data_IF_233112475431
#
_entry.id   IF_233112475431
#
_cell.length_a   1.000
_cell.length_b   1.000
_cell.length_c   1.000
_cell.angle_alpha   90.00
_cell.angle_beta   90.00
_cell.angle_gamma   90.00
#
_symmetry.space_group_name_H-M   'P 1'
#
loop_
_entity.id
_entity.type
_entity.pdbx_description
1 polymer ?
#
# COMPACT_ATOMS: atom_id res chain seq x y z
N UNK A 1 -1.36 24.07 -7.72
CA UNK A 1 -2.62 24.81 -6.85
C UNK A 1 -3.03 23.62 -6.20
N UNK A 2 -2.93 22.65 -5.16
CA UNK A 2 -3.83 21.67 -4.24
C UNK A 2 -5.10 22.11 -4.65
N UNK A 3 -5.67 20.85 -4.71
CA UNK A 3 -7.21 20.79 -4.50
C UNK A 3 -7.64 21.46 -2.96
N UNK A 4 -8.97 21.87 -2.41
CA UNK A 4 -9.37 22.07 -1.38
C UNK A 4 -10.01 20.70 -0.94
N UNK A 5 -9.83 20.21 0.63
CA UNK A 5 -10.65 19.18 0.61
C UNK A 5 -11.96 19.13 0.42
N UNK A 6 -12.62 18.09 0.54
CA UNK A 6 -13.86 17.72 -0.02
C UNK A 6 -15.00 18.49 0.86
N UNK A 7 -15.90 19.42 1.06
CA UNK A 7 -16.73 19.59 2.06
C UNK A 7 -17.72 18.08 2.27
N UNK A 8 -17.93 17.13 1.90
CA UNK A 8 -18.56 15.99 2.37
C UNK A 8 -17.42 15.05 1.90
N UNK A 9 -17.00 14.20 3.08
CA UNK A 9 -16.18 13.08 2.86
C UNK A 9 -17.19 12.06 3.36
N UNK A 10 -17.04 10.85 2.59
CA UNK A 10 -17.99 9.77 2.75
C UNK A 10 -16.14 8.71 2.86
N UNK A 11 -15.48 8.56 2.70
CA UNK A 11 -14.58 7.60 2.70
C UNK A 11 -13.02 7.96 2.64
N UNK A 12 -12.32 6.84 2.75
CA UNK A 12 -10.78 7.12 2.62
C UNK A 12 -10.31 5.55 1.84
N UNK A 13 -9.80 6.02 0.97
CA UNK A 13 -9.24 4.72 0.08
C UNK A 13 -7.64 4.82 0.27
N UNK A 14 -7.30 3.88 0.42
CA UNK A 14 -5.46 3.18 0.95
C UNK A 14 -4.59 2.31 -0.04
N UNK A 15 -3.58 2.45 -0.29
CA UNK A 15 -2.42 1.82 -0.45
C UNK A 15 -2.10 0.74 0.36
N UNK A 16 -1.50 -0.67 0.78
CA UNK A 16 -1.20 -1.33 1.27
C UNK A 16 -0.05 -1.70 2.12
N UNK A 17 1.36 -2.22 1.50
CA UNK A 17 2.34 -2.13 1.75
C UNK A 17 3.35 -0.55 1.60
N UNK A 18 3.73 -0.16 3.02
CA UNK A 18 3.91 0.91 2.85
C UNK A 18 3.05 1.85 3.41
N UNK A 19 2.10 1.91 3.41
CA UNK A 19 0.95 2.51 3.97
C UNK A 19 0.07 2.44 4.62
N UNK A 20 -0.57 1.30 4.81
CA UNK A 20 -1.06 0.97 6.41
C UNK A 20 -0.04 -0.10 6.77
N UNK A 21 0.67 -0.70 6.09
CA UNK A 21 1.14 -2.25 6.66
C UNK A 21 2.73 -1.70 6.38
N UNK A 22 3.75 -2.46 7.28
CA UNK A 22 4.95 -2.37 7.34
C UNK A 22 5.15 -4.02 7.04
N UNK A 23 5.05 -4.46 5.76
CA UNK A 23 5.24 -5.69 5.47
C UNK A 23 6.81 -6.04 4.57
N UNK A 24 7.92 -4.85 4.72
CA UNK A 24 8.99 -5.17 4.37
C UNK A 24 10.15 -6.13 5.28
N UNK A 25 9.49 -6.31 6.75
CA UNK A 25 10.39 -7.39 7.13
C UNK A 25 10.16 -8.60 6.30
N UNK A 26 9.22 -9.33 6.04
CA UNK A 26 8.69 -10.83 5.62
C UNK A 26 8.74 -10.82 4.26
N UNK A 27 8.87 -9.57 3.55
CA UNK A 27 9.30 -9.57 2.09
C UNK A 27 11.19 -10.01 2.21
N UNK A 28 11.75 -8.97 3.00
CA UNK A 28 12.97 -9.55 2.76
C UNK A 28 13.47 -10.82 3.65
N UNK A 29 12.97 -11.16 4.69
CA UNK A 29 12.58 -12.72 4.85
C UNK A 29 12.98 -13.63 3.71
N UNK A 30 11.98 -13.36 2.81
CA UNK A 30 11.70 -14.56 1.76
C UNK A 30 12.84 -14.07 0.92
N UNK A 31 13.62 -13.14 0.89
CA UNK A 31 14.51 -12.54 -0.09
C UNK A 31 15.73 -13.46 0.71
N UNK A 32 15.96 -13.42 1.93
CA UNK A 32 17.23 -13.91 2.62
C UNK A 32 16.91 -15.68 2.13
N UNK A 33 15.38 -15.95 2.23
CA UNK A 33 15.23 -17.36 2.35
C UNK A 33 15.85 -17.85 0.82
N UNK A 34 15.66 -16.71 -0.59
CA UNK A 34 16.06 -17.04 -2.15
C UNK A 34 17.24 -17.27 -1.87
N UNK A 35 18.12 -16.28 -1.13
CA UNK A 35 19.47 -15.93 -1.63
C UNK A 35 20.12 -17.27 -1.13
N UNK A 36 20.00 -17.53 -0.43
CA UNK A 36 20.18 -19.22 0.58
C UNK A 36 19.80 -20.33 -0.38
N UNK A 37 18.91 -20.44 -1.10
CA UNK A 37 18.62 -21.48 -2.19
C UNK A 37 19.61 -20.95 -3.62
N UNK A 38 19.92 -19.80 -3.37
CA UNK A 38 20.22 -19.65 -5.07
C UNK A 38 21.98 -18.77 -4.46
N UNK A 39 22.43 -19.44 -3.41
CA UNK A 39 24.13 -19.30 -2.69
C UNK A 39 24.85 -17.68 -3.29
N UNK A 40 23.51 -17.26 -2.63
CA UNK A 40 23.58 -14.87 -3.04
C UNK A 40 24.64 -14.75 -1.98
N UNK A 41 24.73 -13.53 -1.81
CA UNK A 41 25.08 -12.86 -0.52
C UNK A 41 23.70 -11.95 -0.37
N UNK A 42 22.89 -11.57 0.84
CA UNK A 42 21.84 -10.93 0.94
C UNK A 42 22.57 -9.34 0.65
N UNK A 43 21.40 -8.79 0.19
CA UNK A 43 21.43 -7.19 -0.03
C UNK A 43 21.16 -6.48 1.09
N UNK A 44 21.42 -5.25 1.53
CA UNK A 44 21.23 -4.43 2.29
C UNK A 44 19.41 -4.15 2.77
N UNK A 45 19.26 -4.20 3.77
CA UNK A 45 17.49 -4.32 3.94
C UNK A 45 17.25 -3.12 3.73
N UNK A 46 17.49 -1.72 3.75
CA UNK A 46 17.31 -0.60 3.87
C UNK A 46 16.96 -0.38 2.09
N UNK A 47 17.70 -0.78 1.41
CA UNK A 47 17.47 -1.12 -0.18
C UNK A 47 16.47 -1.67 -0.52
N UNK A 48 16.36 -2.75 0.35
CA UNK A 48 15.28 -3.73 0.13
C UNK A 48 13.43 -2.71 0.30
N UNK A 49 13.91 -2.26 1.48
CA UNK A 49 12.63 -1.98 1.99
C UNK A 49 12.40 -0.82 0.94
N UNK A 50 13.44 0.49 0.19
CA UNK A 50 12.72 1.12 -0.37
C UNK A 50 12.23 0.90 -1.77
N UNK A 51 12.36 -0.60 -1.93
CA UNK A 51 11.41 -0.84 -3.72
C UNK A 51 10.31 -2.00 -3.01
N UNK A 52 9.80 -2.24 -2.02
CA UNK A 52 8.66 -3.33 -1.59
C UNK A 52 7.62 -2.97 -2.74
N UNK A 53 6.84 -1.87 -2.66
CA UNK A 53 6.36 -1.43 -3.32
C UNK A 53 6.26 -1.55 -4.80
N UNK A 54 7.24 -1.51 -5.27
CA UNK A 54 7.58 -2.52 -6.96
C UNK A 54 7.03 -3.68 -7.07
N UNK A 55 7.09 -4.28 -5.96
CA UNK A 55 6.98 -5.69 -5.97
C UNK A 55 8.00 -6.87 -6.09
N UNK A 56 7.93 -7.92 -5.99
CA UNK A 56 8.78 -8.83 -6.29
C UNK A 56 9.78 -9.25 -6.86
N UNK A 57 10.23 -8.63 -8.41
CA UNK A 57 11.11 -8.04 -9.35
C UNK A 57 12.15 -7.34 -8.78
N UNK A 58 11.43 -6.30 -8.26
CA UNK A 58 11.90 -4.90 -8.06
C UNK A 58 12.86 -5.45 -6.59
N UNK A 59 12.37 -6.68 -5.87
CA UNK A 59 12.72 -7.00 -4.53
C UNK A 59 14.20 -7.80 -5.57
N UNK A 60 13.84 -8.50 -5.76
CA UNK A 60 14.63 -9.93 -6.52
C UNK A 60 16.16 -9.16 -7.58
N UNK A 61 15.61 -7.70 -7.93
CA UNK A 61 16.82 -7.32 -8.53
C UNK A 61 17.80 -6.88 -7.59
N UNK A 62 17.72 -6.35 -6.23
CA UNK A 62 18.19 -6.08 -5.15
C UNK A 62 19.65 -6.88 -4.93
N UNK A 63 19.06 -8.78 -5.37
CA UNK A 63 20.28 -9.69 -4.68
C UNK A 63 20.60 -9.87 -6.31
N UNK A 64 19.73 -10.43 -7.26
CA UNK A 64 19.99 -10.81 -8.26
C UNK A 64 20.13 -9.87 -10.26
N UNK A 65 20.10 -8.58 -9.86
CA UNK A 65 20.14 -8.14 -10.89
C UNK A 65 21.55 -8.40 -12.12
N UNK A 66 22.84 -9.12 -11.52
CA UNK A 66 23.61 -9.33 -12.07
C UNK A 66 23.49 -10.90 -13.17
N UNK A 67 22.09 -11.60 -12.58
CA UNK A 67 22.08 -12.72 -13.70
C UNK A 67 21.16 -12.45 -14.71
N UNK A 68 20.36 -11.16 -14.56
CA UNK A 68 19.70 -10.69 -15.83
C UNK A 68 18.17 -10.45 -15.46
N UNK A 69 17.26 -9.98 -16.58
CA UNK A 69 15.87 -10.26 -16.17
C UNK A 69 15.08 -11.20 -16.33
N UNK A 70 15.72 -12.41 -17.86
CA UNK A 70 15.41 -13.65 -17.71
C UNK A 70 15.63 -14.51 -16.45
N UNK A 71 16.84 -14.47 -15.77
CA UNK A 71 16.72 -14.65 -14.47
C UNK A 71 15.58 -14.60 -13.41
N UNK A 72 15.65 -13.49 -13.13
CA UNK A 72 15.07 -12.62 -11.83
C UNK A 72 13.52 -13.29 -12.54
N UNK A 73 12.78 -13.38 -13.53
CA UNK A 73 11.28 -13.62 -14.00
C UNK A 73 11.49 -15.29 -13.41
N UNK A 74 12.34 -16.04 -13.80
CA UNK A 74 12.62 -17.23 -13.26
C UNK A 74 12.17 -17.83 -11.48
N UNK A 75 12.94 -16.52 -10.67
CA UNK A 75 13.28 -16.83 -9.70
C UNK A 75 11.21 -16.27 -8.87
N UNK A 76 11.26 -15.39 -9.54
CA UNK A 76 9.44 -14.71 -8.92
C UNK A 76 8.61 -15.99 -8.79
N UNK A 77 8.48 -16.94 -9.37
CA UNK A 77 7.56 -17.79 -8.58
C UNK A 77 7.69 -18.28 -7.18
N UNK A 78 9.05 -18.86 -7.08
CA UNK A 78 9.89 -19.48 -6.17
C UNK A 78 9.67 -18.41 -4.65
N UNK A 79 9.98 -17.16 -4.94
CA UNK A 79 9.98 -16.34 -4.56
C UNK A 79 8.84 -16.26 -3.40
N UNK A 80 7.70 -15.59 -4.12
CA UNK A 80 6.35 -15.88 -3.90
C UNK A 80 5.62 -16.47 -2.94
N UNK A 81 6.37 -18.32 -3.08
CA UNK A 81 5.54 -19.23 -2.37
C UNK A 81 6.42 -19.32 -1.09
N UNK A 82 8.16 -18.80 -1.19
CA UNK A 82 8.71 -17.92 0.42
C UNK A 82 8.31 -16.84 1.04
N UNK A 83 8.02 -16.57 0.01
CA UNK A 83 6.92 -14.86 0.95
C UNK A 83 6.02 -15.34 1.54
N UNK A 84 5.03 -16.24 0.41
CA UNK A 84 3.41 -16.68 1.73
C UNK A 84 3.99 -17.48 2.75
N UNK A 85 4.96 -18.11 3.07
CA UNK A 85 5.46 -19.13 4.16
C UNK A 85 5.39 -17.94 5.40
N UNK A 86 6.13 -16.34 5.20
CA UNK A 86 6.43 -16.01 6.24
C UNK A 86 5.35 -14.98 6.43
N UNK A 87 4.25 -14.48 5.36
CA UNK A 87 3.87 -13.28 5.24
C UNK A 87 3.45 -13.45 6.74
N UNK A 88 2.75 -12.29 7.19
CA UNK A 88 2.24 -11.58 8.40
C UNK A 88 2.76 -12.46 9.52
N UNK A 89 4.09 -12.79 9.78
CA UNK A 89 4.85 -13.07 10.83
C UNK A 89 4.89 -11.47 11.70
N UNK A 90 6.20 -10.60 11.01
CA UNK A 90 6.38 -9.57 11.25
C UNK A 90 6.19 -8.01 11.04
N UNK A 91 5.38 -8.85 9.58
CA UNK A 91 4.23 -7.26 9.28
C UNK A 91 2.96 -7.07 10.04
N UNK A 92 2.85 -5.38 10.24
CA UNK A 92 1.93 -4.88 11.30
C UNK A 92 1.75 -3.73 10.62
N UNK A 93 0.68 -2.93 11.22
CA UNK A 93 0.28 -1.87 10.75
C UNK A 93 1.11 -0.82 11.52
N UNK A 94 1.13 0.28 10.70
CA UNK A 94 2.23 1.21 11.03
C UNK A 94 1.23 2.14 12.05
N UNK A 95 2.42 2.40 12.90
CA UNK A 95 1.89 2.96 14.21
C UNK A 95 1.50 4.43 14.15
N UNK A 96 -0.47 3.94 14.85
CA UNK A 96 -1.51 4.86 14.47
C UNK A 96 -2.03 4.36 13.66
N UNK A 97 -2.11 3.38 12.85
CA UNK A 97 -3.22 3.03 11.84
C UNK A 97 -4.77 2.49 12.27
N UNK A 98 -4.33 1.17 13.46
CA UNK A 98 -5.18 0.99 14.08
C UNK A 98 -6.69 1.83 14.56
N UNK A 99 -5.95 2.59 15.22
CA UNK A 99 -6.66 4.00 15.88
C UNK A 99 -7.69 4.62 14.77
N UNK A 100 -6.58 4.92 13.62
CA UNK A 100 -6.86 5.98 13.04
C UNK A 100 -8.26 5.28 12.21
N UNK A 101 -7.72 3.48 11.55
CA UNK A 101 -9.31 3.09 11.03
C UNK A 101 -10.36 2.91 12.26
N UNK A 102 -10.61 2.75 13.49
CA UNK A 102 -11.37 2.83 13.98
C UNK A 102 -11.81 3.82 14.62
N UNK A 103 -11.66 5.32 14.34
CA UNK A 103 -11.60 6.53 13.99
C UNK A 103 -12.73 7.00 12.86
N UNK A 104 -12.23 5.95 11.86
CA UNK A 104 -13.17 6.39 10.28
C UNK A 104 -14.48 5.87 10.88
N UNK A 105 -14.11 4.13 11.37
CA UNK A 105 -15.12 3.73 11.45
C UNK A 105 -16.50 4.24 12.19
N UNK A 106 -15.71 4.83 13.55
CA UNK A 106 -16.57 5.49 14.33
C UNK A 106 -17.59 6.66 14.17
N UNK A 107 -16.61 7.26 12.81
CA UNK A 107 -17.69 8.87 12.50
C UNK A 107 -18.28 7.68 11.38
N UNK A 108 -18.21 6.74 10.95
CA UNK A 108 -19.13 6.25 9.70
C UNK A 108 -18.23 6.53 8.23
N UNK A 109 -17.40 6.69 8.12
CA UNK A 109 -16.43 6.79 7.22
C UNK A 109 -16.28 5.28 6.37
N UNK A 110 -16.63 4.90 5.31
CA UNK A 110 -15.77 4.10 4.85
C UNK A 110 -14.41 3.89 4.77
N UNK A 111 -13.44 2.80 4.62
CA UNK A 111 -12.61 2.96 4.25
C UNK A 111 -12.00 1.59 2.86
N UNK A 112 -11.11 1.88 2.51
CA UNK A 112 -11.22 0.51 1.05
C UNK A 112 -9.54 -0.03 0.79
N UNK A 113 -9.27 -0.50 -0.09
CA UNK A 113 -7.86 -0.82 -0.16
C UNK A 113 -7.53 -1.04 -1.56
N UNK A 114 -6.39 -0.16 -2.37
CA UNK A 114 -6.14 -0.58 -3.83
C UNK A 114 -4.68 -0.67 -3.89
N UNK A 115 -3.92 -1.81 -3.95
CA UNK A 115 -2.73 -2.20 -3.85
C UNK A 115 -2.62 -3.12 -5.19
N UNK A 116 -0.64 -2.77 -5.49
CA UNK A 116 -0.18 -3.39 -6.81
C UNK A 116 -0.03 -4.86 -6.42
N UNK A 117 -0.23 -5.12 -5.17
CA UNK A 117 -0.29 -6.71 -4.03
C UNK A 117 -1.10 -7.48 -5.32
N UNK A 118 -0.67 -8.88 -5.54
CA UNK A 118 -1.74 -9.54 -6.16
C UNK A 118 -2.72 -10.40 -4.42
N UNK A 119 -3.77 -10.57 -5.75
CA UNK A 119 -5.16 -11.01 -4.60
C UNK A 119 -4.82 -11.73 -3.51
N UNK A 120 -4.28 -12.86 -3.94
CA UNK A 120 -3.94 -14.65 -3.41
C UNK A 120 -2.81 -13.94 -1.83
N UNK A 121 -2.57 -12.82 -2.13
CA UNK A 121 -1.35 -12.50 -0.84
C UNK A 121 -2.63 -11.40 -0.47
N UNK A 122 -3.15 -10.88 -1.01
CA UNK A 122 -3.46 -9.51 -0.17
C UNK A 122 -4.65 -10.21 0.65
N UNK A 123 -5.51 -10.80 -0.01
CA UNK A 123 -6.53 -11.67 0.96
C UNK A 123 -6.34 -13.05 2.41
N UNK A 124 -4.58 -13.11 1.56
CA UNK A 124 -4.65 -14.12 2.83
C UNK A 124 -4.13 -13.20 3.93
N UNK A 125 -3.13 -12.03 3.61
CA UNK A 125 -2.93 -11.60 4.60
C UNK A 125 -3.73 -10.34 5.28
N UNK A 126 -4.87 -9.81 4.87
CA UNK A 126 -5.59 -9.31 5.58
C UNK A 126 -6.86 -10.00 6.47
N UNK A 127 -6.93 -11.49 6.06
CA UNK A 127 -7.50 -12.43 7.11
C UNK A 127 -6.81 -12.66 8.01
N UNK A 128 -5.12 -12.62 7.96
CA UNK A 128 -4.30 -12.74 9.46
C UNK A 128 -4.06 -11.73 10.00
N UNK A 129 -4.45 -10.93 9.64
CA UNK A 129 -4.60 -9.67 10.37
C UNK A 129 -6.46 -8.96 10.71
N UNK A 130 -7.25 -9.93 10.53
CA UNK A 130 -8.46 -9.59 10.70
C UNK A 130 -9.19 -8.35 10.32
N UNK A 131 -8.49 -8.27 9.22
CA UNK A 131 -9.02 -6.60 8.34
C UNK A 131 -10.13 -6.66 7.30
N UNK A 132 -10.03 -8.24 6.94
CA UNK A 132 -11.22 -8.79 5.97
C UNK A 132 -12.54 -8.35 6.28
N UNK A 133 -12.97 -8.35 7.42
CA UNK A 133 -14.38 -8.05 7.50
C UNK A 133 -14.76 -6.49 7.77
N UNK A 134 -13.36 -5.91 7.80
CA UNK A 134 -13.44 -4.18 8.09
C UNK A 134 -13.17 -3.66 7.18
N UNK A 135 -13.11 -3.68 5.86
CA UNK A 135 -12.73 -3.06 4.54
C UNK A 135 -14.22 -2.99 3.54
N UNK A 136 -14.41 -1.50 3.32
CA UNK A 136 -15.53 -1.79 2.23
C UNK A 136 -14.83 -2.40 1.26
N UNK A 137 -13.83 -1.98 0.69
CA UNK A 137 -13.42 -2.71 -0.99
C UNK A 137 -12.15 -3.02 -1.06
N UNK A 138 -11.58 -3.83 -1.51
CA UNK A 138 -10.24 -4.68 -1.77
C UNK A 138 -9.89 -4.46 -3.32
N UNK A 139 -9.14 -4.04 -3.95
CA UNK A 139 -8.84 -3.69 -5.22
C UNK A 139 -7.42 -3.98 -5.58
N UNK A 140 -7.11 -5.49 -6.45
CA UNK A 140 -5.47 -6.00 -5.92
C UNK A 140 -5.07 -5.75 -7.33
N UNK A 141 -3.86 -5.78 -7.41
CA UNK A 141 -2.84 -5.61 -8.61
C UNK A 141 -3.44 -6.51 -9.53
N UNK A 142 -3.85 -7.50 -9.53
CA UNK A 142 -4.46 -8.50 -10.96
C UNK A 142 -6.27 -8.25 -10.80
N UNK A 143 -6.43 -7.75 -9.76
CA UNK A 143 -8.30 -7.56 -10.15
C UNK A 143 -8.33 -6.88 -11.64
N UNK A 144 -8.13 -6.18 -12.42
CA UNK A 144 -7.99 -5.81 -13.22
C UNK A 144 -6.90 -6.06 -14.39
N UNK A 145 -6.60 -5.53 -15.84
CA UNK A 145 -5.98 -5.93 -16.89
C UNK A 145 -5.02 -4.53 -16.15
N UNK A 146 -5.36 -3.67 -15.69
CA UNK A 146 -4.60 -2.62 -15.56
C UNK A 146 -4.50 -2.63 -13.95
N UNK A 147 -3.17 -1.70 -13.80
CA UNK A 147 -2.80 -1.11 -12.20
C UNK A 147 -2.50 0.06 -11.88
N UNK A 148 -2.23 0.76 -10.69
CA UNK A 148 -1.69 2.18 -10.52
C UNK A 148 -0.76 1.99 -11.02
N UNK A 149 -0.18 3.02 -11.75
CA UNK A 149 -0.92 4.50 -11.57
C UNK A 149 -1.96 4.67 -12.48
N UNK A 150 -2.64 3.49 -12.93
CA UNK A 150 -4.15 3.80 -13.87
C UNK A 150 -4.98 3.92 -13.08
N UNK A 151 -6.08 5.00 -12.94
CA UNK A 151 -7.56 5.32 -12.10
C UNK A 151 -8.60 4.34 -12.01
N UNK A 152 -8.55 3.30 -12.94
CA UNK A 152 -9.21 2.49 -13.01
C UNK A 152 -9.29 1.44 -11.69
N UNK A 153 -8.47 0.95 -11.04
CA UNK A 153 -8.58 0.21 -9.35
C UNK A 153 -9.37 1.25 -8.58
N UNK A 154 -8.64 2.53 -8.85
CA UNK A 154 -9.35 3.27 -7.51
C UNK A 154 -10.65 3.50 -8.25
N UNK A 155 -11.18 3.73 -8.84
CA UNK A 155 -12.53 4.05 -9.40
C UNK A 155 -13.54 2.75 -9.20
N UNK A 156 -12.69 1.17 -9.56
CA UNK A 156 -13.73 0.43 -8.77
C UNK A 156 -13.66 -0.16 -7.58
N UNK A 157 -12.85 0.47 -6.48
CA UNK A 157 -12.89 0.72 -5.24
C UNK A 157 -13.73 1.49 -4.84
N UNK A 158 -13.72 2.61 -4.62
CA UNK A 158 -14.90 3.88 -5.15
C UNK A 158 -16.52 3.20 -5.32
N UNK A 159 -16.43 2.45 -6.35
CA UNK A 159 -17.93 1.53 -7.03
C UNK A 159 -18.56 0.64 -5.93
N UNK A 160 -17.71 -0.16 -5.34
CA UNK A 160 -17.42 -1.34 -4.87
C UNK A 160 -17.64 -0.93 -3.41
N UNK A 161 -17.00 0.39 -2.40
CA UNK A 161 -17.38 1.04 -1.43
C UNK A 161 -18.71 2.09 -1.84
N UNK A 162 -19.49 1.63 -2.32
CA UNK A 162 -20.84 2.50 -2.57
C UNK A 162 -20.42 4.38 -2.21
N UNK A 163 -19.20 4.80 -3.08
CA UNK A 163 -18.73 5.86 -2.72
C UNK A 163 -18.41 6.66 -3.98
N UNK A 164 -18.58 8.20 -4.08
CA UNK A 164 -18.22 8.85 -5.15
C UNK A 164 -17.18 9.19 -4.78
N UNK A 165 -16.31 9.61 -5.91
CA UNK A 165 -14.57 9.74 -5.91
C UNK A 165 -14.14 10.73 -5.51
N UNK A 166 -15.27 12.36 -5.54
CA UNK A 166 -15.28 13.54 -5.26
C UNK A 166 -15.58 13.50 -3.79
N UNK A 167 -16.56 12.63 -3.36
CA UNK A 167 -16.25 12.21 -1.82
C UNK A 167 -15.23 11.43 -0.95
N UNK A 168 -13.98 11.31 -1.50
CA UNK A 168 -12.81 10.23 -0.98
C UNK A 168 -11.85 11.09 -1.43
N UNK A 169 -10.85 10.62 -0.31
CA UNK A 169 -9.25 10.72 -0.14
C UNK A 169 -8.95 9.66 -1.05
N UNK A 170 -7.40 9.41 -1.21
CA UNK A 170 -7.02 8.40 -1.80
C UNK A 170 -5.64 8.55 -0.81
N UNK A 171 -5.04 7.78 -0.54
CA UNK A 171 -3.64 7.42 0.41
C UNK A 171 -2.60 6.78 -0.30
N UNK A 172 -1.17 6.98 -0.09
CA UNK A 172 -0.40 5.95 -0.13
C UNK A 172 1.03 6.77 -0.09
N UNK A 173 2.14 5.67 -0.44
CA UNK A 173 3.48 6.19 -0.23
C UNK A 173 4.14 6.27 -1.51
N UNK A 174 3.48 5.90 -2.31
CA UNK A 174 3.93 5.80 -4.11
C UNK A 174 3.51 6.87 -5.04
N UNK A 175 4.35 7.39 -5.79
CA UNK A 175 3.78 8.70 -6.93
C UNK A 175 2.68 8.17 -7.71
N UNK A 176 2.61 6.63 -7.95
CA UNK A 176 1.56 5.88 -8.72
C UNK A 176 0.35 5.98 -7.91
N UNK A 177 -0.10 6.15 -6.60
CA UNK A 177 -1.10 6.40 -5.94
C UNK A 177 -1.46 7.92 -6.25
N UNK A 178 -0.67 8.53 -5.95
CA UNK A 178 -0.73 10.22 -6.30
C UNK A 178 -1.49 10.62 -7.58
N UNK A 179 -0.77 9.65 -8.36
CA UNK A 179 -1.27 9.84 -10.07
C UNK A 179 -2.49 9.27 -10.40
N UNK A 180 -2.53 8.00 -9.48
CA UNK A 180 -3.88 7.53 -9.65
C UNK A 180 -4.97 7.77 -9.24
N UNK A 181 -5.03 8.72 -8.12
CA UNK A 181 -6.01 8.97 -6.91
C UNK A 181 -6.19 10.35 -7.95
N UNK A 182 -5.74 11.10 -7.88
CA UNK A 182 -5.19 12.36 -8.86
C UNK A 182 -6.26 12.32 -10.50
N UNK A 183 -5.81 11.75 -10.81
CA UNK A 183 -6.71 11.00 -12.20
C UNK A 183 -8.07 10.38 -12.33
N UNK A 184 -8.14 10.17 -10.63
CA UNK A 184 -9.85 9.21 -10.76
C UNK A 184 -10.28 10.37 -9.93
N UNK A 185 -10.31 11.67 -9.71
CA UNK A 185 -10.91 12.58 -9.64
C UNK A 185 -11.09 13.39 -7.89
N UNK A 186 -10.07 12.26 -7.16
CA UNK A 186 -9.47 12.56 -6.02
C UNK A 186 -9.25 13.20 -4.66
N UNK A 187 -8.92 13.27 -3.84
CA UNK A 187 -8.10 14.17 -2.85
C UNK A 187 -7.02 13.35 -2.57
N UNK A 188 -5.52 13.79 -2.76
CA UNK A 188 -4.55 12.93 -3.13
C UNK A 188 -4.01 12.89 -1.17
N UNK A 189 -3.56 11.75 -0.66
CA UNK A 189 -2.14 12.23 0.25
C UNK A 189 -1.05 11.53 -0.28
N UNK A 190 -0.25 11.83 0.20
CA UNK A 190 0.99 11.37 0.15
C UNK A 190 1.59 10.86 1.50
N UNK A 191 1.98 9.89 1.75
CA UNK A 191 2.33 9.30 3.27
C UNK A 191 3.93 9.34 3.34
N UNK A 192 4.49 10.14 4.06
CA UNK A 192 5.59 10.13 4.10
C UNK A 192 6.24 9.05 4.90
N UNK A 193 5.51 8.36 5.90
CA UNK A 193 5.83 7.60 6.61
C UNK A 193 6.17 6.05 5.77
N UNK A 194 5.95 6.31 5.03
CA UNK A 194 5.84 4.75 4.07
C UNK A 194 7.35 4.31 3.27
N UNK A 195 7.40 3.78 1.97
CA UNK A 195 8.91 3.22 1.47
C UNK A 195 9.53 4.36 0.57
N UNK A 196 8.76 5.37 0.27
CA UNK A 196 8.80 6.30 -0.46
C UNK A 196 9.65 5.65 -2.29
N UNK A 197 9.83 4.46 -2.38
CA UNK A 197 10.54 4.18 -3.38
C UNK A 197 11.74 5.47 -4.23
N UNK A 198 12.59 5.35 -2.83
CA UNK A 198 13.38 6.85 -3.37
C UNK A 198 12.86 8.11 -3.74
N UNK A 199 12.02 8.45 -3.46
CA UNK A 199 11.45 9.77 -4.18
C UNK A 199 11.06 11.09 -3.19
N UNK A 200 10.95 11.65 -3.80
CA UNK A 200 10.42 12.28 -2.67
C UNK A 200 8.76 13.24 -2.82
N UNK A 201 7.96 12.58 -1.75
CA UNK A 201 6.47 13.06 -1.84
C UNK A 201 6.33 14.52 -1.74
N UNK A 202 6.93 15.33 -1.49
CA UNK A 202 6.67 16.61 -2.26
C UNK A 202 6.80 17.24 -3.50
N UNK A 203 7.69 16.60 -4.29
CA UNK A 203 7.09 16.51 -5.62
C UNK A 203 6.48 15.86 -6.62
N UNK A 204 5.41 14.84 -6.01
CA UNK A 204 4.27 14.02 -6.58
C UNK A 204 3.04 14.32 -6.74
N UNK A 205 2.81 15.98 -6.39
CA UNK A 205 1.74 16.82 -6.97
C UNK A 205 1.11 16.01 -5.70
N UNK A 206 1.08 15.95 -4.80
CA UNK A 206 -0.45 15.13 -3.97
C UNK A 206 -1.03 16.28 -3.59
N UNK A 207 -2.31 16.61 -3.24
CA UNK A 207 -2.83 17.61 -2.33
C UNK A 207 -2.58 18.31 -1.11
N UNK A 208 -2.00 16.88 -0.39
CA UNK A 208 -1.58 16.56 0.92
C UNK A 208 -0.20 15.79 1.38
N UNK A 209 0.68 16.36 2.16
CA UNK A 209 1.97 15.98 2.27
C UNK A 209 2.00 15.45 3.82
N UNK A 210 1.56 14.24 4.48
CA UNK A 210 1.30 13.78 6.07
C UNK A 210 2.22 12.93 6.35
N UNK A 211 2.92 13.21 7.56
CA UNK A 211 4.11 12.38 8.25
C UNK A 211 3.89 11.30 9.18
N UNK A 212 2.19 11.04 9.18
CA UNK A 212 1.80 10.02 10.19
C UNK A 212 0.67 9.61 9.80
N UNK A 213 -0.08 8.61 10.67
CA UNK A 213 -1.96 8.62 10.69
C UNK A 213 -2.33 9.61 11.43
N UNK A 214 -1.89 9.89 12.40
CA UNK A 214 -2.20 11.17 13.53
C UNK A 214 -2.80 12.72 12.56
N UNK A 215 -1.59 12.81 11.34
CA UNK A 215 -1.80 13.90 10.64
C UNK A 215 -2.98 13.70 9.96
N UNK A 216 -3.26 12.26 9.25
CA UNK A 216 -4.44 12.50 8.48
C UNK A 216 -5.86 12.43 9.47
N UNK A 217 -5.81 11.43 10.95
CA UNK A 217 -6.64 12.12 11.82
C UNK A 217 -7.32 13.55 12.16
N UNK A 218 -6.26 13.81 12.18
CA UNK A 218 -6.35 15.59 12.15
C UNK A 218 -6.71 16.28 11.05
N UNK A 219 -6.46 15.98 9.53
CA UNK A 219 -6.95 16.39 8.55
C UNK A 219 -8.39 16.43 8.43
N UNK A 220 -8.81 14.60 9.09
CA UNK A 220 -10.17 15.01 8.97
C UNK A 220 -11.20 15.11 9.94
N UNK A 221 -10.44 15.62 11.24
CA UNK A 221 -11.27 16.31 12.06
C UNK A 221 -11.81 14.77 12.71
N UNK A 222 -11.17 13.82 12.96
CA UNK A 222 -11.69 12.92 13.43
C UNK A 222 -11.25 12.80 15.50
N UNK A 223 -12.19 12.34 16.14
CA UNK A 223 -12.13 12.65 17.66
C UNK A 223 -11.65 11.52 17.73
N UNK A 224 -10.82 11.75 18.95
CA UNK A 224 -9.98 10.29 19.74
C UNK A 224 -11.41 9.10 19.43
N UNK A 225 -11.11 7.90 19.34
CA UNK A 225 -11.93 6.41 19.43
C UNK A 225 -12.30 6.58 20.82
N UNK A 226 -13.54 6.48 21.52
CA UNK A 226 -13.77 6.16 22.63
C UNK A 226 -13.25 5.17 23.08
N UNK A 227 -13.01 5.00 24.54
CA UNK A 227 -12.17 3.99 25.35
C UNK A 227 -12.93 3.00 25.79
#
# INVERSE_FOLDING_TARGET
MNKPLPHTIAGVLFDLDGTLLDSAPDVYAALLAQCVEQEMAPPDYALVREVVSRGARAVLRCAFASRGETAIEALVPRYLQLYQQVMARETHAFDGIDDLLARLEARGLRWGIVTNKAAFLTEELLRSIGWSARTAAVVCGDTLSVKKPDPAPVLLACERAGLAPDQCLFVGDDRRDVQAGAAAGMFTVAASWGYLDGGDPHAWGADAVLDGPGALAALLQLEPAAA
#
